data_IF_993289900278
#
_entry.id   IF_993289900278
#
_cell.length_a   1.000
_cell.length_b   1.000
_cell.length_c   1.000
_cell.angle_alpha   90.00
_cell.angle_beta   90.00
_cell.angle_gamma   90.00
#
_symmetry.space_group_name_H-M   'P 1'
#
loop_
_entity.id
_entity.type
_entity.pdbx_description
1 polymer ?
#
# COMPACT_ATOMS: atom_id res chain seq x y z
N UNK A 1 -20.02 12.59 -10.33
CA UNK A 1 -19.61 11.78 -9.55
C UNK A 1 -19.17 11.34 -9.74
N UNK A 2 -17.74 10.72 -10.58
CA UNK A 2 -17.50 9.26 -11.58
C UNK A 2 -16.41 8.66 -10.86
N UNK A 3 -17.04 7.45 -10.29
CA UNK A 3 -16.35 6.17 -9.38
C UNK A 3 -15.67 5.38 -10.55
N UNK A 4 -14.51 5.89 -10.79
CA UNK A 4 -13.62 4.89 -11.68
C UNK A 4 -13.77 3.69 -11.16
N UNK A 5 -13.69 2.69 -11.43
CA UNK A 5 -14.01 1.34 -10.82
C UNK A 5 -13.03 0.35 -12.05
N UNK A 6 -11.54 0.20 -11.07
CA UNK A 6 -10.84 0.11 -12.25
C UNK A 6 -10.81 -1.91 -12.04
N UNK A 7 -11.64 -1.87 -13.27
CA UNK A 7 -11.96 -3.68 -12.80
C UNK A 7 -10.54 -4.05 -14.07
N UNK A 8 -9.38 -5.16 -13.29
CA UNK A 8 -8.48 -5.79 -13.80
C UNK A 8 -9.41 -6.80 -14.05
N UNK A 9 -8.90 -7.05 -15.64
CA UNK A 9 -9.55 -8.64 -16.03
C UNK A 9 -7.84 -9.32 -15.99
N UNK A 10 -7.56 -10.27 -14.72
CA UNK A 10 -7.07 -10.94 -14.85
C UNK A 10 -6.79 -12.45 -15.08
N UNK A 11 -6.35 -12.07 -16.76
CA UNK A 11 -6.29 -13.22 -17.85
C UNK A 11 -5.86 -14.61 -16.70
N UNK A 12 -5.98 -15.92 -16.81
CA UNK A 12 -5.93 -16.78 -16.69
C UNK A 12 -4.44 -17.13 -17.46
N UNK A 13 -3.32 -17.03 -16.44
CA UNK A 13 -2.81 -17.73 -17.11
C UNK A 13 -1.96 -19.15 -16.92
N UNK A 14 -1.48 -19.93 -18.21
CA UNK A 14 -1.52 -21.44 -18.00
C UNK A 14 -0.70 -21.94 -16.73
N UNK A 15 -1.01 -23.38 -16.04
CA UNK A 15 -0.55 -23.49 -15.07
C UNK A 15 1.04 -24.06 -15.46
N UNK A 16 1.82 -23.84 -16.51
CA UNK A 16 2.98 -24.26 -16.99
C UNK A 16 4.15 -22.97 -16.50
N UNK A 17 3.75 -22.19 -15.90
CA UNK A 17 4.74 -21.43 -15.25
C UNK A 17 4.64 -21.17 -13.73
N UNK A 18 3.71 -22.00 -13.55
CA UNK A 18 3.82 -22.11 -11.40
C UNK A 18 5.28 -22.93 -11.08
N UNK A 19 5.41 -23.68 -11.98
CA UNK A 19 6.94 -24.63 -11.41
C UNK A 19 8.64 -24.05 -11.72
N UNK A 20 8.02 -22.99 -12.11
CA UNK A 20 9.32 -21.83 -12.16
C UNK A 20 9.75 -20.94 -11.18
N UNK A 21 9.15 -20.66 -10.47
CA UNK A 21 9.30 -19.82 -9.51
C UNK A 21 9.01 -19.96 -8.26
N UNK A 22 9.57 -21.53 -8.15
CA UNK A 22 10.43 -22.35 -6.34
C UNK A 22 11.68 -21.49 -6.80
N UNK A 23 11.46 -20.64 -6.29
CA UNK A 23 13.03 -19.52 -6.12
C UNK A 23 12.93 -18.45 -4.93
N UNK A 24 13.60 -19.09 -3.68
CA UNK A 24 14.01 -17.97 -2.70
C UNK A 24 12.57 -16.93 -2.44
N UNK A 25 12.00 -17.54 -1.22
CA UNK A 25 11.16 -16.22 -0.59
C UNK A 25 10.06 -15.97 -0.94
N UNK A 26 8.83 -16.83 -0.46
CA UNK A 26 7.70 -16.67 0.31
C UNK A 26 8.15 -16.99 1.91
N UNK A 27 8.84 -16.25 2.66
CA UNK A 27 8.73 -16.33 4.00
C UNK A 27 7.88 -16.35 4.70
N UNK A 28 6.87 -17.13 4.58
CA UNK A 28 6.15 -17.05 5.27
C UNK A 28 5.89 -16.79 6.58
N UNK A 29 5.42 -16.18 7.25
CA UNK A 29 5.65 -15.77 9.41
C UNK A 29 6.77 -14.60 9.06
N UNK A 30 6.85 -13.92 7.59
CA UNK A 30 7.72 -12.77 7.81
C UNK A 30 7.65 -11.31 8.33
N UNK A 31 8.09 -10.33 8.60
CA UNK A 31 7.60 -9.25 8.88
C UNK A 31 8.31 -8.58 7.67
N UNK A 32 7.57 -7.11 7.31
CA UNK A 32 8.37 -6.19 6.37
C UNK A 32 7.76 -4.87 7.71
N UNK A 33 9.16 -4.14 7.30
CA UNK A 33 9.04 -2.48 8.12
C UNK A 33 9.16 -1.81 7.02
N UNK A 34 8.25 -0.89 6.64
CA UNK A 34 8.92 -0.06 5.99
C UNK A 34 8.74 1.51 6.07
N UNK A 35 9.21 2.20 5.06
CA UNK A 35 9.35 3.80 5.07
C UNK A 35 9.06 4.74 4.08
N UNK A 36 8.21 5.73 4.23
CA UNK A 36 7.82 6.30 3.29
C UNK A 36 9.30 7.28 2.58
N UNK A 37 9.55 7.09 1.57
CA UNK A 37 10.72 8.05 1.13
C UNK A 37 10.33 9.46 -0.03
N UNK A 38 9.32 8.92 -0.29
CA UNK A 38 8.51 10.16 -1.20
C UNK A 38 7.08 10.23 -1.84
N UNK A 39 6.46 11.99 -1.40
CA UNK A 39 5.15 11.31 -1.70
C UNK A 39 4.76 12.87 -2.52
N UNK A 40 3.43 12.80 -4.06
CA UNK A 40 3.24 13.27 -5.10
C UNK A 40 1.89 13.46 -4.69
N UNK A 41 1.17 14.40 -4.73
CA UNK A 41 -0.20 14.80 -4.74
C UNK A 41 -0.08 15.75 -5.87
N UNK A 42 -1.27 15.74 -6.49
CA UNK A 42 -1.43 16.45 -7.89
C UNK A 42 -2.41 17.67 -7.47
N UNK A 43 -2.19 18.10 -6.30
CA UNK A 43 -2.63 19.35 -5.51
C UNK A 43 -1.79 19.91 -4.96
N UNK A 44 -1.35 20.61 -4.88
CA UNK A 44 -0.38 21.31 -4.05
C UNK A 44 -0.73 21.76 -2.61
N UNK A 45 -1.58 22.06 -2.09
CA UNK A 45 -2.29 22.48 -1.19
C UNK A 45 -2.14 21.34 0.11
N UNK A 46 -1.90 19.78 -0.48
CA UNK A 46 -1.67 18.62 0.47
C UNK A 46 -0.29 19.13 0.47
N UNK A 47 -0.20 18.19 1.99
CA UNK A 47 1.02 17.55 2.43
C UNK A 47 1.78 16.73 1.74
N UNK A 48 2.96 16.89 1.03
CA UNK A 48 4.39 16.17 0.32
C UNK A 48 5.01 15.61 1.25
N UNK A 49 5.28 16.29 2.70
CA UNK A 49 6.34 15.07 3.42
C UNK A 49 5.90 14.16 3.43
N UNK A 50 6.76 13.14 3.93
CA UNK A 50 7.08 11.68 4.10
C UNK A 50 6.88 10.75 5.38
N UNK A 51 6.43 11.24 5.97
CA UNK A 51 6.96 10.25 7.52
C UNK A 51 6.51 9.59 7.96
N UNK A 52 5.41 8.25 6.80
CA UNK A 52 4.91 7.31 6.59
C UNK A 52 6.04 6.01 7.55
N UNK A 53 5.63 5.46 8.24
CA UNK A 53 5.72 3.99 8.97
C UNK A 53 5.32 2.82 8.95
N UNK A 54 5.49 1.90 8.69
CA UNK A 54 4.77 0.81 8.75
C UNK A 54 5.79 -0.50 9.25
N UNK A 55 4.96 -1.31 9.86
CA UNK A 55 5.05 -2.76 9.84
C UNK A 55 4.01 -3.75 9.61
N UNK A 56 4.38 -4.83 8.47
CA UNK A 56 3.32 -5.62 8.15
C UNK A 56 3.55 -6.92 8.75
N UNK A 57 2.76 -7.85 8.72
CA UNK A 57 3.66 -9.77 9.10
C UNK A 57 2.45 -10.26 7.72
N UNK A 58 3.15 -10.60 7.29
CA UNK A 58 2.54 -12.24 5.92
C UNK A 58 2.86 -13.57 6.56
N UNK A 59 1.77 -13.76 6.74
CA UNK A 59 1.58 -15.18 7.49
C UNK A 59 1.22 -16.21 6.32
N UNK A 60 1.40 -17.38 7.05
CA UNK A 60 1.40 -18.89 6.18
C UNK A 60 0.40 -18.59 4.90
N UNK A 61 -1.47 -18.28 5.08
CA UNK A 61 -2.43 -18.45 4.04
C UNK A 61 -2.18 -17.04 3.28
N UNK A 62 -1.13 -16.31 2.80
CA UNK A 62 -0.95 -15.44 1.62
C UNK A 62 -1.41 -14.43 2.10
N UNK A 63 -2.10 -14.00 3.27
CA UNK A 63 -2.46 -12.75 4.14
C UNK A 63 -1.34 -11.98 5.02
N UNK A 64 -1.72 -10.83 4.58
CA UNK A 64 -0.51 -9.56 5.41
C UNK A 64 -2.00 -8.88 5.77
N UNK A 65 -1.24 -8.71 7.46
CA UNK A 65 -1.51 -7.79 8.88
C UNK A 65 -1.07 -6.75 8.66
N UNK A 66 -1.44 -5.37 9.13
CA UNK A 66 -0.19 -4.62 8.94
C UNK A 66 -0.56 -3.25 9.94
N UNK A 67 0.02 -2.10 10.30
CA UNK A 67 0.03 -1.37 10.74
C UNK A 67 0.88 -0.11 10.05
N UNK A 68 0.01 1.24 9.84
CA UNK A 68 1.26 2.46 9.09
C UNK A 68 0.61 3.55 10.56
N UNK A 69 1.71 4.37 10.59
CA UNK A 69 1.94 5.64 10.96
C UNK A 69 1.95 6.70 9.80
N UNK A 70 1.86 7.89 10.29
CA UNK A 70 2.03 8.62 8.82
C UNK A 70 1.39 9.93 9.08
N UNK A 71 1.75 11.30 8.55
CA UNK A 71 0.91 12.62 8.39
C UNK A 71 0.07 12.34 7.02
N UNK A 72 -1.19 12.71 7.89
CA UNK A 72 -1.95 12.34 5.86
C UNK A 72 -1.74 14.10 5.15
N UNK A 73 -2.74 14.04 4.19
CA UNK A 73 -2.62 15.21 3.09
C UNK A 73 -2.83 16.87 3.85
N UNK A 74 -3.41 16.61 5.33
CA UNK A 74 -3.68 17.69 6.03
C UNK A 74 -2.46 18.20 7.19
N UNK A 75 -1.47 17.54 7.36
CA UNK A 75 -0.63 17.17 8.40
C UNK A 75 -0.91 16.91 9.47
N UNK A 76 -1.89 16.05 9.14
CA UNK A 76 -2.34 15.55 10.56
C UNK A 76 -2.04 14.50 10.95
N UNK A 77 -1.54 14.05 12.20
CA UNK A 77 -1.35 12.23 12.37
C UNK A 77 -1.98 11.06 12.49
N UNK A 78 -2.45 10.42 11.42
CA UNK A 78 -2.53 9.09 10.88
C UNK A 78 -2.39 7.92 11.34
N UNK A 79 -3.17 6.68 11.54
CA UNK A 79 -3.06 5.08 11.18
C UNK A 79 -4.21 4.96 10.25
N UNK A 80 -3.61 3.65 9.85
CA UNK A 80 -3.97 2.83 9.12
C UNK A 80 -4.09 1.24 9.81
N UNK A 81 -4.60 0.63 9.54
CA UNK A 81 -4.70 -0.56 9.76
C UNK A 81 -5.28 -1.59 9.38
N UNK A 82 -4.65 -2.42 8.85
CA UNK A 82 -5.55 -3.17 7.46
C UNK A 82 -5.12 -4.96 7.20
N UNK A 83 -5.62 -5.62 6.04
CA UNK A 83 -4.96 -7.00 5.84
C UNK A 83 -4.96 -6.50 4.18
N UNK A 84 -4.07 -7.39 4.13
CA UNK A 84 -4.55 -7.73 2.27
C UNK A 84 -3.42 -9.12 1.63
N UNK A 85 -3.44 -9.00 0.69
CA UNK A 85 -2.80 -9.86 -0.34
C UNK A 85 -2.06 -9.26 -1.30
N UNK A 86 -1.14 -10.32 -1.83
CA UNK A 86 0.06 -9.80 -2.63
C UNK A 86 -0.20 -11.06 -3.67
N UNK A 87 -0.03 -10.22 -5.60
CA UNK A 87 -0.85 -11.16 -6.32
C UNK A 87 0.61 -10.49 -7.23
N UNK A 88 1.21 -11.99 -7.89
CA UNK A 88 2.58 -12.10 -8.71
C UNK A 88 1.95 -11.80 -9.61
N UNK A 89 2.88 -10.48 -10.54
CA UNK A 89 2.70 -9.96 -12.08
C UNK A 89 3.75 -10.95 -12.93
N UNK A 90 5.24 -10.25 -12.76
CA UNK A 90 6.27 -10.54 -13.28
C UNK A 90 7.19 -10.57 -12.39
N UNK A 91 8.21 -11.89 -13.12
CA UNK A 91 9.71 -11.77 -12.81
C UNK A 91 10.64 -11.15 -13.71
N UNK A 92 11.69 -10.33 -14.03
CA UNK A 92 12.47 -10.19 -14.25
C UNK A 92 14.04 -9.98 -13.69
N UNK A 93 14.99 -10.24 -14.26
CA UNK A 93 16.36 -10.08 -13.66
C UNK A 93 16.43 -10.57 -11.93
N UNK A 94 15.52 -11.39 -11.37
CA UNK A 94 16.05 -11.37 -9.79
C UNK A 94 15.26 -10.43 -9.06
N UNK A 95 13.97 -9.57 -10.17
CA UNK A 95 12.83 -8.26 -9.94
C UNK A 95 12.07 -9.00 -9.69
N UNK A 96 11.05 -8.91 -8.76
CA UNK A 96 9.70 -9.71 -8.38
C UNK A 96 8.60 -8.34 -8.63
N UNK A 97 8.06 -8.25 -9.64
CA UNK A 97 6.68 -7.35 -9.54
C UNK A 97 5.37 -8.29 -8.90
N UNK A 98 4.89 -7.55 -8.08
CA UNK A 98 3.72 -7.88 -7.65
C UNK A 98 2.45 -6.45 -7.47
N UNK A 99 1.42 -7.00 -7.71
CA UNK A 99 0.13 -6.37 -7.16
C UNK A 99 0.36 -6.39 -5.64
N UNK A 100 -0.48 -5.47 -4.89
CA UNK A 100 -0.89 -5.45 -3.56
C UNK A 100 -1.82 -4.65 -3.28
N UNK A 101 -3.22 -5.33 -2.39
CA UNK A 101 -4.18 -4.31 -2.30
C UNK A 101 -4.30 -4.64 -1.03
N UNK A 102 -4.48 -3.72 -0.09
CA UNK A 102 -4.82 -3.14 1.05
C UNK A 102 -6.32 -3.60 1.39
N UNK A 103 -7.01 -3.87 2.50
CA UNK A 103 -8.26 -2.57 2.86
C UNK A 103 -8.14 -3.02 4.37
N UNK A 104 -8.37 -1.77 5.08
CA UNK A 104 -8.85 -1.49 6.43
C UNK A 104 -9.50 -0.30 6.72
N UNK A 105 -9.26 0.04 8.15
CA UNK A 105 -9.74 1.60 8.97
C UNK A 105 -8.72 2.39 8.81
N UNK A 106 -8.76 3.53 8.44
CA UNK A 106 -7.81 4.43 8.22
C UNK A 106 -8.59 5.88 9.52
N UNK A 107 -7.78 6.47 10.47
CA UNK A 107 -7.97 6.85 11.70
C UNK A 107 -7.20 8.26 11.42
N UNK A 108 -7.76 9.51 11.89
CA UNK A 108 -6.70 10.84 11.73
C UNK A 108 -6.98 12.05 10.58
N UNK A 109 -7.90 11.92 10.30
CA UNK A 109 -8.76 12.95 9.00
C UNK A 109 -9.41 13.73 9.77
N UNK A 110 -9.12 15.01 10.33
CA UNK A 110 -10.37 15.80 11.13
C UNK A 110 -10.48 16.77 10.30
N UNK A 111 -11.44 17.63 10.14
CA UNK A 111 -12.07 18.72 9.81
C UNK A 111 -11.37 20.52 10.15
N UNK A 112 -10.75 20.20 11.29
CA UNK A 112 -10.23 21.40 12.17
C UNK A 112 -11.23 22.70 11.63
N UNK A 113 -12.58 22.11 12.47
CA UNK A 113 -13.36 22.99 12.81
C UNK A 113 -14.21 23.57 11.26
N UNK A 114 -13.82 23.09 10.53
CA UNK A 114 -14.67 23.29 9.07
C UNK A 114 -13.34 23.99 7.74
N UNK A 115 -11.92 23.69 8.22
CA UNK A 115 -11.25 24.05 7.42
C UNK A 115 -10.79 22.77 6.14
N UNK A 116 -10.73 21.85 6.65
CA UNK A 116 -11.07 21.06 5.59
C UNK A 116 -12.63 19.72 5.68
N UNK A 117 -13.33 20.86 5.27
CA UNK A 117 -14.66 20.19 5.12
C UNK A 117 -14.84 19.12 3.65
N UNK A 118 -14.47 17.91 4.21
CA UNK A 118 -14.49 16.77 3.36
C UNK A 118 -15.20 15.66 3.81
N UNK A 119 -15.74 14.75 3.26
CA UNK A 119 -16.94 13.83 3.42
C UNK A 119 -15.63 12.91 4.48
N UNK A 120 -14.46 12.75 4.23
CA UNK A 120 -13.65 11.84 5.15
C UNK A 120 -12.90 12.78 6.08
N UNK A 121 -13.04 13.64 6.23
CA UNK A 121 -13.13 14.51 7.39
C UNK A 121 -14.28 14.48 8.64
N UNK A 122 -15.35 14.47 8.24
CA UNK A 122 -16.19 14.67 8.79
C UNK A 122 -16.10 13.15 9.46
N UNK A 123 -15.70 12.03 9.17
CA UNK A 123 -15.60 11.16 10.23
C UNK A 123 -14.53 10.19 10.77
N UNK A 124 -13.49 11.10 10.50
CA UNK A 124 -12.56 11.03 11.30
C UNK A 124 -11.43 9.53 11.30
N UNK A 125 -12.08 9.06 10.84
CA UNK A 125 -12.17 7.21 11.17
C UNK A 125 -13.26 6.46 10.00
N UNK A 126 -12.44 6.00 9.17
CA UNK A 126 -13.47 5.33 7.88
C UNK A 126 -12.68 4.18 6.80
N UNK A 127 -13.69 3.41 6.21
CA UNK A 127 -12.99 2.10 5.66
C UNK A 127 -12.02 2.37 4.35
N UNK A 128 -10.66 2.00 4.11
CA UNK A 128 -10.23 2.81 3.01
C UNK A 128 -9.81 1.19 2.27
N UNK A 129 -9.71 1.30 0.72
CA UNK A 129 -8.81 -0.19 0.08
C UNK A 129 -7.68 0.98 -0.90
N UNK A 130 -6.40 0.62 -0.46
CA UNK A 130 -5.33 0.99 -1.59
C UNK A 130 -4.46 -0.21 -2.07
N UNK A 131 -4.42 0.54 -3.32
CA UNK A 131 -3.70 -0.66 -4.61
C UNK A 131 -2.19 -0.07 -4.49
N UNK A 132 -1.35 -1.08 -4.22
CA UNK A 132 0.19 -0.62 -4.60
C UNK A 132 1.15 -1.50 -5.57
N UNK A 133 1.82 -1.01 -6.50
CA UNK A 133 2.63 -2.07 -7.16
C UNK A 133 4.17 -1.91 -6.20
N UNK A 134 4.63 -3.57 -5.95
CA UNK A 134 5.48 -3.50 -5.29
C UNK A 134 6.65 -4.16 -6.08
N UNK A 135 7.70 -3.73 -6.18
CA UNK A 135 9.43 -4.52 -6.43
C UNK A 135 9.85 -5.01 -5.49
N UNK A 136 9.72 -6.46 -5.14
CA UNK A 136 11.37 -7.34 -4.71
C UNK A 136 12.27 -7.12 -5.20
N UNK A 137 13.47 -7.29 -4.72
CA UNK A 137 14.78 -7.56 -4.56
C UNK A 137 15.35 -8.42 -3.31
N UNK A 138 15.33 -9.49 -3.37
CA UNK A 138 15.86 -10.19 -2.06
C UNK A 138 15.31 -9.61 -0.99
N UNK A 139 15.44 -9.19 0.17
CA UNK A 139 14.89 -8.72 1.28
C UNK A 139 14.53 -7.09 1.23
N UNK A 140 14.60 -6.81 0.18
CA UNK A 140 14.30 -5.13 0.44
C UNK A 140 13.29 -5.26 -1.00
N UNK A 141 12.18 -3.84 -0.31
CA UNK A 141 11.38 -3.96 -0.93
C UNK A 141 10.88 -2.78 -1.23
N UNK A 142 10.46 -2.44 -2.53
CA UNK A 142 9.94 -0.57 -3.02
C UNK A 142 8.27 -1.05 -3.16
N UNK A 143 7.69 0.33 -2.85
CA UNK A 143 6.00 0.01 -3.22
C UNK A 143 5.12 1.29 -3.94
N UNK A 144 4.97 0.98 -4.93
CA UNK A 144 4.32 2.97 -5.62
C UNK A 144 3.01 2.66 -4.81
N UNK A 145 2.11 3.46 -4.30
CA UNK A 145 1.08 3.09 -3.25
C UNK A 145 0.39 4.21 -3.70
N UNK A 146 -1.29 4.12 -4.44
CA UNK A 146 -1.86 4.72 -5.35
C UNK A 146 -2.48 5.60 -3.82
N UNK A 147 -2.64 6.87 -3.65
CA UNK A 147 -3.08 7.56 -3.01
C UNK A 147 -4.89 8.17 -3.88
N UNK A 148 -5.28 7.08 -4.03
CA UNK A 148 -6.71 7.52 -4.70
C UNK A 148 -6.46 7.91 -5.66
N UNK A 149 -7.19 9.14 -6.09
CA UNK A 149 -7.14 10.19 -6.68
C UNK A 149 -5.96 11.45 -6.94
N UNK A 150 -5.72 11.26 -5.60
CA UNK A 150 -4.48 12.56 -5.06
C UNK A 150 -3.30 12.57 -5.46
N UNK A 151 -3.02 11.40 -5.64
CA UNK A 151 -1.43 11.24 -6.00
C UNK A 151 -1.09 10.06 -6.04
N UNK A 152 0.27 10.08 -5.75
CA UNK A 152 1.21 8.52 -5.34
C UNK A 152 1.81 8.40 -4.32
N UNK A 153 2.91 7.49 -3.93
CA UNK A 153 3.61 7.62 -2.73
C UNK A 153 4.43 6.49 -2.51
N UNK A 154 6.14 6.81 -2.67
CA UNK A 154 7.02 5.57 -2.41
C UNK A 154 7.76 4.92 -1.30
N UNK A 155 7.34 3.89 -1.05
CA UNK A 155 8.12 3.69 0.34
C UNK A 155 8.93 2.48 -0.11
N UNK A 156 9.94 2.50 0.93
CA UNK A 156 11.15 1.19 0.83
C UNK A 156 10.96 0.40 2.53
N UNK A 157 11.31 -0.49 1.72
CA UNK A 157 11.10 -1.79 3.39
C UNK A 157 12.20 -3.08 3.16
N UNK A 158 12.51 -3.44 4.74
CA UNK A 158 12.83 -4.51 4.85
C UNK A 158 12.08 -5.85 5.52
N UNK A 159 12.39 -7.20 4.63
CA UNK A 159 11.57 -8.44 4.95
C UNK A 159 12.66 -8.95 6.27
N UNK A 160 12.06 -9.22 6.91
CA UNK A 160 13.21 -10.09 8.01
C UNK A 160 12.01 -11.34 8.56
#
# INVERSE_FOLDING_TARGET
LSVFIFIFVAQTASAGVANLLESESEIKGSFLFQKGIFTHHWNDRFNNDTDLYSLEYYSDNDWLYGIARFQNSFYQPSWYVYTGKEYPLKEFFKLQFKGKITAGIMHGYDDEDGKYNTIITRFKTFPIIIPSLKIVYKRFEFDIVALAHEGFMFTTGLRF
#
